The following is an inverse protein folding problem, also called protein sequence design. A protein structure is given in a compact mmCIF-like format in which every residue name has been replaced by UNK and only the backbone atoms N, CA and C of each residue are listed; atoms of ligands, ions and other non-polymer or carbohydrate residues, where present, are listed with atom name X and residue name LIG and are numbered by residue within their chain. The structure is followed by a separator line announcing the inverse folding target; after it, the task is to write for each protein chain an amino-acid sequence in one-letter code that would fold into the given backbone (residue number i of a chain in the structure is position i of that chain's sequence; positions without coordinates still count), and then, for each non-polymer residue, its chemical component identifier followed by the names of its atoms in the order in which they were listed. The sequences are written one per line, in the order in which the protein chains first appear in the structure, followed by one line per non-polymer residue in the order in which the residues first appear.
data_IF_409255089343
#
_entry.id   IF_409255089343
#
_cell.length_a   1.000
_cell.length_b   1.000
_cell.length_c   1.000
_cell.angle_alpha   90.00
_cell.angle_beta   90.00
_cell.angle_gamma   90.00
#
_symmetry.space_group_name_H-M   'P 1'
#
loop_
_entity.id
_entity.type
_entity.pdbx_description
1 polymer ?
#
# COMPACT_ATOMS: atom_id res chain seq x y z
N UNK A 1 4.44 -7.33 -15.93
CA UNK A 1 3.88 -6.84 -14.65
C UNK A 1 4.28 -7.45 -13.32
N UNK A 2 5.00 -8.46 -13.13
CA UNK A 2 5.49 -8.98 -11.94
C UNK A 2 6.61 -7.57 -11.12
N UNK A 3 7.27 -7.27 -11.90
CA UNK A 3 8.01 -5.85 -10.50
C UNK A 3 7.00 -5.33 -9.96
N UNK A 4 6.12 -4.43 -9.82
CA UNK A 4 5.04 -4.02 -9.31
C UNK A 4 4.77 -4.53 -7.77
N UNK A 5 4.20 -5.81 -8.57
CA UNK A 5 4.22 -6.88 -7.36
C UNK A 5 5.23 -7.68 -6.23
N UNK A 6 6.36 -7.48 -6.94
CA UNK A 6 7.40 -7.98 -6.12
C UNK A 6 8.32 -6.95 -5.97
N UNK A 7 8.20 -5.69 -6.25
CA UNK A 7 9.30 -4.91 -5.34
C UNK A 7 8.60 -3.61 -5.14
N UNK A 8 7.28 -3.40 -6.07
CA UNK A 8 6.98 -1.83 -5.24
C UNK A 8 5.86 -2.28 -4.01
N UNK A 9 5.08 -3.52 -4.21
CA UNK A 9 3.88 -3.25 -3.20
C UNK A 9 4.54 -4.07 -1.62
N UNK A 10 5.62 -4.97 -1.90
CA UNK A 10 6.02 -5.41 -0.37
C UNK A 10 7.01 -3.83 0.43
N UNK A 11 7.04 -3.06 -0.22
CA UNK A 11 8.46 -2.09 0.19
C UNK A 11 7.58 -0.44 0.02
N UNK A 12 6.58 -0.79 0.03
CA UNK A 12 6.06 0.66 0.74
C UNK A 12 5.62 0.53 1.70
N UNK A 13 6.29 1.39 2.78
CA UNK A 13 6.02 1.35 4.32
C UNK A 13 5.73 2.29 5.07
N UNK A 14 6.12 3.28 4.03
CA UNK A 14 5.46 5.11 4.89
C UNK A 14 5.03 6.19 3.52
N UNK A 15 4.15 6.66 3.65
CA UNK A 15 4.09 7.70 2.98
C UNK A 15 4.55 9.14 3.12
N UNK A 16 5.15 8.96 4.48
CA UNK A 16 5.89 10.43 4.39
C UNK A 16 7.64 9.99 4.46
N UNK A 17 8.16 10.99 3.93
CA UNK A 17 9.54 10.82 3.52
C UNK A 17 10.58 11.44 5.01
N UNK A 18 10.24 11.71 6.33
CA UNK A 18 10.28 12.25 7.46
C UNK A 18 11.67 11.01 8.17
N UNK A 19 11.66 9.56 8.10
CA UNK A 19 12.31 8.67 8.08
C UNK A 19 13.18 8.39 7.13
N UNK A 20 13.50 8.88 5.92
CA UNK A 20 14.88 8.05 5.07
C UNK A 20 15.50 9.50 4.41
N UNK A 21 16.74 9.33 4.13
CA UNK A 21 17.48 10.35 3.74
C UNK A 21 17.21 10.82 2.72
N UNK A 22 17.33 12.06 2.75
CA UNK A 22 16.66 13.37 2.37
C UNK A 22 17.19 13.46 0.68
N UNK A 23 18.06 12.68 0.32
CA UNK A 23 18.85 13.03 -1.23
C UNK A 23 18.05 11.86 -2.55
N UNK A 24 17.38 11.45 -2.27
CA UNK A 24 16.69 10.43 -3.27
C UNK A 24 15.39 11.34 -3.99
N UNK A 25 15.82 12.45 -5.38
CA UNK A 25 14.50 12.93 -5.82
C UNK A 25 13.46 11.51 -6.33
N UNK A 26 14.01 10.54 -6.63
CA UNK A 26 13.40 9.17 -7.08
C UNK A 26 13.60 7.70 -6.57
N UNK A 27 11.90 7.11 -6.12
CA UNK A 27 12.30 6.39 -4.80
C UNK A 27 12.08 5.24 -5.20
N UNK A 28 10.88 4.90 -6.86
CA UNK A 28 10.65 3.76 -7.26
C UNK A 28 11.18 4.09 -8.77
N UNK A 29 11.71 2.87 -9.45
CA UNK A 29 12.05 3.18 -11.38
C UNK A 29 11.34 1.92 -11.39
N UNK A 30 10.60 1.85 -12.08
CA UNK A 30 9.47 0.30 -12.69
C UNK A 30 9.55 0.70 -14.05
N UNK A 31 10.34 -1.13 -14.25
CA UNK A 31 10.19 -1.18 -15.86
C UNK A 31 9.12 -1.24 -16.81
N UNK A 32 8.84 -0.63 -17.87
CA UNK A 32 7.69 -0.31 -18.78
C UNK A 32 8.36 -0.43 -20.04
N UNK A 33 8.52 -1.33 -20.29
CA UNK A 33 9.25 -2.14 -21.53
C UNK A 33 7.79 -1.74 -22.78
N UNK A 34 8.37 -1.00 -23.68
CA UNK A 34 7.59 -0.70 -25.75
C UNK A 34 6.66 0.46 -25.27
N UNK A 35 6.91 0.94 -24.24
CA UNK A 35 6.83 2.19 -24.17
C UNK A 35 8.24 3.30 -24.41
N UNK A 36 7.46 4.13 -25.47
CA UNK A 36 8.64 5.38 -25.64
C UNK A 36 8.74 6.65 -24.94
N UNK A 37 9.67 7.29 -24.17
CA UNK A 37 10.15 8.39 -23.94
C UNK A 37 9.15 9.26 -23.45
N UNK A 38 8.50 9.69 -22.42
CA UNK A 38 7.57 10.48 -21.37
C UNK A 38 8.66 11.27 -20.15
N UNK A 39 9.34 12.02 -21.21
CA UNK A 39 10.32 12.83 -20.17
C UNK A 39 9.15 13.45 -18.86
N UNK A 40 7.94 14.31 -19.34
CA UNK A 40 7.24 15.18 -18.31
C UNK A 40 6.72 14.30 -17.30
N UNK A 41 6.53 13.00 -17.54
CA UNK A 41 6.04 11.64 -16.72
C UNK A 41 6.66 11.26 -16.15
N UNK A 42 8.00 11.38 -15.98
CA UNK A 42 9.42 10.35 -15.39
C UNK A 42 9.47 9.08 -16.07
N UNK A 43 9.29 8.74 -17.33
CA UNK A 43 9.64 7.94 -18.02
C UNK A 43 10.13 7.91 -19.35
N UNK A 44 11.59 7.54 -19.01
CA UNK A 44 12.54 8.08 -19.64
C UNK A 44 13.58 6.39 -19.73
N UNK A 45 13.76 6.19 -21.08
CA UNK A 45 15.31 4.62 -20.97
C UNK A 45 13.96 3.60 -20.98
N UNK A 46 12.68 3.09 -21.18
CA UNK A 46 11.94 2.02 -20.36
C UNK A 46 11.48 2.18 -19.22
N UNK A 47 11.93 2.81 -18.13
CA UNK A 47 11.64 2.55 -16.98
C UNK A 47 11.10 4.03 -16.43
N UNK A 48 9.77 3.95 -15.86
CA UNK A 48 9.11 5.16 -14.92
C UNK A 48 9.53 5.36 -13.60
N UNK A 49 9.77 6.45 -13.56
CA UNK A 49 11.03 7.18 -11.90
C UNK A 49 9.53 7.75 -11.55
N UNK A 50 9.09 7.50 -10.20
CA UNK A 50 8.57 7.85 -9.41
C UNK A 50 8.77 7.69 -7.85
N UNK A 51 8.22 9.09 -7.75
CA UNK A 51 8.19 9.73 -6.09
C UNK A 51 7.55 8.90 -5.10
N UNK A 52 7.84 8.72 -3.89
CA UNK A 52 6.99 8.18 -2.67
C UNK A 52 5.59 8.91 -3.03
N UNK A 53 5.50 10.08 -3.14
CA UNK A 53 4.47 10.60 -3.12
C UNK A 53 3.40 10.47 -4.22
N UNK A 54 4.08 9.64 -5.49
CA UNK A 54 3.41 9.10 -6.69
C UNK A 54 2.81 7.74 -6.51
N UNK A 55 3.92 7.16 -5.58
CA UNK A 55 3.35 5.85 -5.26
C UNK A 55 2.40 5.81 -4.29
N UNK A 56 2.46 6.60 -3.30
CA UNK A 56 1.47 7.13 -2.06
C UNK A 56 0.06 7.66 -2.59
N UNK A 57 0.09 7.69 -3.69
CA UNK A 57 -1.19 8.15 -4.51
C UNK A 57 -1.79 7.24 -5.14
N UNK A 58 -1.62 6.54 -5.27
CA UNK A 58 -1.79 4.61 -5.79
C UNK A 58 -2.25 3.87 -4.40
N UNK A 59 -1.36 4.13 -3.31
CA UNK A 59 -1.82 2.85 -2.26
C UNK A 59 -2.81 3.48 -1.47
N UNK A 60 -2.93 4.68 -0.92
CA UNK A 60 -3.37 5.27 -0.30
C UNK A 60 -5.13 4.89 -0.04
N UNK A 61 -5.88 5.54 -1.28
CA UNK A 61 -7.17 5.28 -1.71
C UNK A 61 -7.25 3.25 -1.97
N UNK A 62 -6.48 2.73 -1.93
CA UNK A 62 -6.70 1.03 -1.71
C UNK A 62 -6.54 0.77 -0.34
N UNK A 63 -6.11 1.72 0.09
CA UNK A 63 -5.46 1.03 1.91
C UNK A 63 -7.12 1.35 2.52
N UNK A 64 -7.79 2.51 2.23
CA UNK A 64 -8.70 3.73 3.02
C UNK A 64 -9.81 2.82 2.81
N UNK A 65 -10.15 2.13 1.53
CA UNK A 65 -11.12 1.13 1.02
C UNK A 65 -11.03 0.13 2.09
N UNK A 66 -9.96 -0.59 2.03
CA UNK A 66 -10.15 -2.02 2.81
C UNK A 66 -9.93 -1.97 4.04
N UNK A 67 -9.56 -0.40 4.80
CA UNK A 67 -10.02 -0.03 5.80
C UNK A 67 -11.34 -0.14 5.97
N UNK A 68 -12.10 0.94 5.41
CA UNK A 68 -13.46 1.20 5.45
C UNK A 68 -14.39 -0.33 5.27
N UNK A 69 -13.98 -1.46 4.77
CA UNK A 69 -14.27 -2.43 4.05
C UNK A 69 -14.24 -3.73 5.61
N UNK A 70 -13.13 -3.25 6.16
CA UNK A 70 -12.96 -4.00 7.43
C UNK A 70 -13.55 -3.44 8.35
N UNK A 71 -13.62 -2.40 8.50
CA UNK A 71 -14.97 -1.90 9.33
C UNK A 71 -16.38 -1.72 9.77
N UNK A 72 -16.77 -2.11 8.19
CA UNK A 72 -18.33 -2.35 7.62
C UNK A 72 -18.38 -3.71 8.35
N UNK A 73 -17.42 -4.74 7.96
CA UNK A 73 -17.35 -6.21 8.71
C UNK A 73 -17.23 -6.36 10.30
N UNK A 74 -16.62 -5.63 10.56
CA UNK A 74 -16.57 -5.23 12.57
C UNK A 74 -17.70 -5.27 12.98
N UNK A 75 -18.19 -4.32 12.10
CA UNK A 75 -19.92 -3.49 12.46
C UNK A 75 -21.22 -4.84 12.37
N UNK A 76 -20.88 -5.32 11.00
CA UNK A 76 -21.89 -6.55 10.50
C UNK A 76 -21.59 -7.89 11.52
N UNK A 77 -21.02 -7.98 12.14
CA UNK A 77 -20.27 -9.12 13.08
C UNK A 77 -20.99 -8.45 14.55
N UNK A 78 -21.08 -7.16 14.68
CA UNK A 78 -21.53 -7.01 15.86
C UNK A 78 -22.76 -6.91 15.89
N UNK A 79 -23.13 -6.18 15.24
CA UNK A 79 -25.31 -6.49 14.74
C UNK A 79 -25.54 -7.65 15.13
N UNK A 80 -24.92 -8.89 14.59
CA UNK A 80 -25.43 -9.93 14.79
C UNK A 80 -25.28 -10.55 15.84
N UNK A 81 -24.84 -9.93 16.80
CA UNK A 81 -24.24 -10.64 18.38
C UNK A 81 -23.40 -10.98 18.59
N UNK A 82 -22.42 -10.82 17.76
CA UNK A 82 -21.38 -11.73 17.87
C UNK A 82 -19.81 -10.70 18.15
N UNK A 83 -18.35 -10.90 18.35
CA UNK A 83 -17.14 -10.13 18.47
C UNK A 83 -16.50 -10.93 17.62
N UNK A 84 -16.13 -10.17 16.65
CA UNK A 84 -14.28 -10.41 15.73
C UNK A 84 -13.24 -10.37 16.76
N UNK A 85 -12.51 -11.96 16.81
CA UNK A 85 -11.79 -11.77 17.87
C UNK A 85 -10.44 -11.81 17.10
N UNK A 86 -9.95 -11.85 15.64
CA UNK A 86 -8.92 -11.36 15.07
C UNK A 86 -8.99 -11.04 13.38
N UNK A 87 -8.22 -10.52 12.67
CA UNK A 87 -7.81 -10.05 11.48
C UNK A 87 -6.86 -10.95 10.69
N UNK A 88 -7.13 -12.00 10.34
CA UNK A 88 -5.85 -12.50 9.31
C UNK A 88 -5.93 -12.08 8.21
N UNK A 89 -4.47 -11.24 7.66
CA UNK A 89 -3.83 -11.00 6.63
C UNK A 89 -3.55 -12.15 5.81
N UNK A 90 -4.23 -11.90 4.60
CA UNK A 90 -3.62 -13.58 3.60
C UNK A 90 -3.75 -12.69 2.31
N UNK A 91 -3.00 -13.82 1.55
CA UNK A 91 -2.94 -13.11 -0.08
C UNK A 91 -1.82 -12.30 -0.47
N UNK A 92 -0.83 -12.38 -1.59
CA UNK A 92 0.13 -11.14 -1.47
C UNK A 92 -0.79 -9.51 -1.38
N UNK A 93 -1.31 -9.01 -0.98
CA UNK A 93 -1.46 -7.67 -0.65
C UNK A 93 -1.35 -7.62 0.95
N UNK A 94 -1.93 -8.84 1.65
CA UNK A 94 -1.80 -9.15 3.25
C UNK A 94 0.12 -9.58 3.57
N UNK A 95 1.05 -8.99 3.10
CA UNK A 95 2.10 -9.14 2.96
C UNK A 95 2.77 -7.47 3.29
N UNK A 96 1.84 -6.79 2.63
CA UNK A 96 2.05 -5.18 2.85
C UNK A 96 2.24 -4.76 4.41
N UNK A 97 3.59 -4.58 4.68
CA UNK A 97 3.80 -4.05 6.06
C UNK A 97 2.92 -2.65 6.84
N UNK A 98 2.69 -1.79 5.35
CA UNK A 98 2.26 -0.75 5.35
C UNK A 98 0.72 -0.87 6.08
N UNK A 99 -0.42 -1.82 4.81
CA UNK A 99 -1.67 -2.29 5.25
C UNK A 99 -1.74 -3.06 6.64
N UNK A 100 -0.51 -3.26 7.07
CA UNK A 100 -0.90 -4.24 8.63
C UNK A 100 -0.85 -2.97 9.35
N UNK A 101 0.28 -2.30 9.50
CA UNK A 101 0.72 -1.29 10.57
C UNK A 101 -1.03 -0.52 10.46
N UNK A 102 -1.40 -0.30 9.43
CA UNK A 102 -2.53 1.02 9.04
C UNK A 102 -3.93 0.33 9.71
N UNK A 103 -4.38 -1.45 9.73
CA UNK A 103 -5.24 -1.76 9.96
C UNK A 103 -5.43 -2.00 12.05
N UNK A 104 -3.88 -2.29 12.25
CA UNK A 104 -3.48 -2.58 13.79
C UNK A 104 -4.00 -1.20 14.58
N UNK A 105 -3.82 0.02 13.77
CA UNK A 105 -4.50 1.25 14.38
C UNK A 105 -5.61 1.81 13.93
N UNK A 106 -6.29 1.51 13.25
CA UNK A 106 -7.75 1.58 12.64
C UNK A 106 -8.36 0.41 13.67
N UNK A 107 -8.21 -0.31 14.26
CA UNK A 107 -9.25 -1.83 14.48
C UNK A 107 -8.71 -1.59 16.14
N UNK A 108 -9.39 -1.25 17.16
CA UNK A 108 -9.43 -1.74 18.69
C UNK A 108 -10.20 -2.73 19.26
N UNK A 109 -9.23 -3.55 20.18
CA UNK A 109 -9.90 -4.78 20.59
C UNK A 109 -10.07 -5.94 19.77
N UNK A 110 -9.63 -5.60 18.26
CA UNK A 110 -9.22 -7.01 17.33
C UNK A 110 -8.17 -6.83 16.85
N UNK A 111 -7.26 -8.58 17.28
CA UNK A 111 -6.25 -8.53 16.93
C UNK A 111 -5.84 -8.55 15.40
N UNK A 112 -4.37 -8.50 14.84
CA UNK A 112 -4.51 -8.13 13.54
C UNK A 112 -3.51 -8.89 13.10
N UNK A 113 -3.35 -9.56 12.62
CA UNK A 113 -2.31 -10.81 12.09
C UNK A 113 -2.05 -11.05 10.65
#
# INVERSE_FOLDING_TARGET
MNYWQDFVKPNFTSASSEDDDEYSEVDYSVPLNGVGDKRKLGLEGGFLNMTREDVAGIFLPVIDEIERLVQDQILQVSIAGMQPKAILLVGGFGSSEYLFRRLQSAVVNVTVM
#
